data_IF_518841356379
#
_entry.id   IF_518841356379
#
_cell.length_a   1.000
_cell.length_b   1.000
_cell.length_c   1.000
_cell.angle_alpha   90.00
_cell.angle_beta   90.00
_cell.angle_gamma   90.00
#
_symmetry.space_group_name_H-M   'P 1'
#
loop_
_entity.id
_entity.type
_entity.pdbx_description
1 polymer ?
#
# COMPACT_ATOMS: atom_id res chain seq x y z
N UNK A 1 -18.38 -26.80 -12.78
CA UNK A 1 -17.99 -26.58 -11.36
C UNK A 1 -16.39 -26.55 -11.38
N UNK A 2 -15.95 -26.41 -12.16
CA UNK A 2 -13.81 -26.48 -12.12
C UNK A 2 -13.48 -25.14 -11.82
N UNK A 3 -14.49 -23.92 -11.99
CA UNK A 3 -13.48 -22.41 -11.43
C UNK A 3 -13.50 -22.69 -9.89
N UNK A 4 -14.53 -22.95 -9.41
CA UNK A 4 -14.80 -22.79 -8.10
C UNK A 4 -13.19 -23.58 -7.03
N UNK A 5 -12.91 -25.03 -7.12
CA UNK A 5 -11.97 -25.54 -7.07
C UNK A 5 -10.58 -24.73 -7.67
N UNK A 6 -9.99 -24.85 -8.42
CA UNK A 6 -8.91 -24.52 -8.99
C UNK A 6 -8.92 -22.96 -8.53
N UNK A 7 -9.81 -21.74 -8.90
CA UNK A 7 -9.63 -20.78 -7.69
C UNK A 7 -8.93 -20.37 -5.98
N UNK A 8 -9.95 -22.03 -5.91
CA UNK A 8 -9.58 -22.20 -4.40
C UNK A 8 -7.94 -22.33 -4.42
N UNK A 9 -7.53 -23.60 -4.77
CA UNK A 9 -6.12 -23.91 -4.86
C UNK A 9 -5.25 -23.02 -5.10
N UNK A 10 -5.50 -22.41 -6.06
CA UNK A 10 -4.72 -20.72 -6.68
C UNK A 10 -4.63 -20.25 -5.06
N UNK A 11 -5.48 -19.58 -5.08
CA UNK A 11 -5.64 -18.59 -3.55
C UNK A 11 -5.07 -19.48 -1.92
N UNK A 12 -5.47 -20.88 -1.72
CA UNK A 12 -4.52 -21.02 -0.74
C UNK A 12 -3.55 -21.53 -1.31
N UNK A 13 -2.52 -21.55 -2.15
CA UNK A 13 -1.18 -21.44 -2.37
C UNK A 13 -1.07 -20.06 -2.16
N UNK A 14 -1.20 -18.90 -2.51
CA UNK A 14 -0.96 -17.97 -2.80
C UNK A 14 -0.77 -17.56 -1.13
N UNK A 15 -1.75 -17.80 -0.39
CA UNK A 15 -2.14 -17.64 1.17
C UNK A 15 -0.55 -18.07 1.86
N UNK A 16 -0.62 -19.42 1.41
CA UNK A 16 0.22 -19.95 1.96
C UNK A 16 2.12 -19.61 1.74
N UNK A 17 2.09 -19.05 0.41
CA UNK A 17 3.59 -18.28 0.55
C UNK A 17 3.47 -17.28 1.27
N UNK A 18 2.71 -16.56 1.66
CA UNK A 18 2.78 -14.89 2.16
C UNK A 18 2.67 -15.10 3.38
N UNK A 19 1.99 -15.99 4.01
CA UNK A 19 2.34 -16.71 5.41
C UNK A 19 3.71 -17.18 5.33
N UNK A 20 3.75 -18.30 4.53
CA UNK A 20 5.42 -18.64 5.13
C UNK A 20 6.52 -17.36 5.04
N UNK A 21 6.48 -16.43 4.22
CA UNK A 21 7.53 -15.25 3.90
C UNK A 21 7.38 -14.63 5.10
N UNK A 22 6.10 -14.41 5.70
CA UNK A 22 5.56 -13.22 6.84
C UNK A 22 6.59 -14.00 8.38
N UNK A 23 6.39 -15.38 8.46
CA UNK A 23 6.81 -16.19 9.43
C UNK A 23 7.93 -16.15 9.74
N UNK A 24 8.74 -16.56 8.45
CA UNK A 24 10.65 -16.81 8.35
C UNK A 24 10.96 -15.21 7.86
N UNK A 25 10.35 -14.50 7.45
CA UNK A 25 11.13 -13.36 7.09
C UNK A 25 10.10 -11.92 7.38
N UNK A 26 9.59 -11.96 8.18
CA UNK A 26 8.24 -10.79 8.34
C UNK A 26 9.04 -9.40 7.45
N UNK A 27 9.99 -9.36 7.67
CA UNK A 27 10.51 -8.10 7.49
C UNK A 27 10.65 -7.66 5.90
N UNK A 28 11.20 -8.98 5.68
CA UNK A 28 11.06 -9.22 3.83
C UNK A 28 9.87 -8.90 3.06
N UNK A 29 8.69 -9.76 3.66
CA UNK A 29 7.97 -9.90 3.48
C UNK A 29 7.13 -8.46 3.33
N UNK A 30 7.16 -7.99 4.56
CA UNK A 30 6.34 -6.32 4.57
C UNK A 30 6.94 -5.15 4.11
N UNK A 31 8.69 -5.66 3.59
CA UNK A 31 9.47 -4.51 2.84
C UNK A 31 8.68 -4.57 1.13
N UNK A 32 8.58 -5.84 0.90
CA UNK A 32 8.11 -6.03 -0.40
C UNK A 32 7.06 -5.73 -1.13
N UNK A 33 5.95 -6.05 0.47
CA UNK A 33 4.48 -5.49 -0.13
C UNK A 33 4.40 -4.56 -0.23
N UNK A 34 5.46 -3.49 1.10
CA UNK A 34 4.80 -2.12 1.15
C UNK A 34 5.40 -1.27 -0.28
N UNK A 35 6.39 -2.29 -0.74
CA UNK A 35 7.14 -1.52 -2.16
C UNK A 35 5.95 -1.46 -3.34
N UNK A 36 5.52 -2.95 -3.29
CA UNK A 36 4.59 -3.43 -4.77
C UNK A 36 3.00 -2.71 -4.63
N UNK A 37 2.64 -2.44 -3.15
CA UNK A 37 1.54 -2.32 -2.81
C UNK A 37 1.17 -0.97 -3.76
N UNK A 38 2.06 0.08 -4.08
CA UNK A 38 0.83 1.35 -4.47
C UNK A 38 0.82 0.92 -6.20
N UNK A 39 2.12 0.25 -6.47
CA UNK A 39 1.87 -0.16 -8.20
C UNK A 39 0.32 -0.82 -8.35
N UNK A 40 0.12 -1.91 -7.23
CA UNK A 40 -1.34 -2.33 -7.66
C UNK A 40 -2.01 -1.82 -7.22
N UNK A 41 -2.37 -0.27 -6.14
CA UNK A 41 -3.11 0.20 -6.60
C UNK A 41 -3.56 1.18 -7.99
N UNK A 42 -2.45 1.56 -8.39
CA UNK A 42 -2.55 1.96 -9.97
C UNK A 42 -3.42 0.59 -10.87
N UNK A 43 -3.20 -0.30 -10.64
CA UNK A 43 -3.23 -1.54 -11.64
C UNK A 43 -5.12 -1.78 -11.39
N UNK A 44 -5.05 -1.53 -10.09
CA UNK A 44 -6.55 -2.39 -9.22
C UNK A 44 -6.81 -3.40 -8.96
N UNK A 45 -5.04 -4.35 -9.04
CA UNK A 45 -5.41 -5.56 -8.64
C UNK A 45 -5.08 -5.82 -6.78
N UNK A 46 -4.78 -4.20 -6.24
CA UNK A 46 -4.73 -4.94 -4.57
C UNK A 46 -5.92 -5.20 -4.03
N UNK A 47 -7.60 -4.82 -4.66
CA UNK A 47 -8.57 -5.86 -4.22
C UNK A 47 -8.37 -7.31 -4.28
N UNK A 48 -7.83 -7.98 -5.07
CA UNK A 48 -7.03 -9.12 -5.32
C UNK A 48 -6.91 -10.15 -3.66
N UNK A 49 -6.18 -8.89 -2.73
CA UNK A 49 -5.91 -9.17 -1.72
C UNK A 49 -6.84 -9.28 -0.48
N UNK A 50 -7.91 -8.83 -0.34
CA UNK A 50 -9.47 -9.29 -0.05
C UNK A 50 -9.11 -10.61 0.34
N UNK A 51 -8.86 -11.59 -0.56
CA UNK A 51 -9.64 -13.13 -1.17
C UNK A 51 -8.53 -13.25 0.21
N UNK A 52 -7.11 -13.02 -0.13
CA UNK A 52 -6.03 -13.50 1.16
C UNK A 52 -6.45 -13.25 2.38
N UNK A 53 -6.79 -11.84 2.56
CA UNK A 53 -7.02 -11.68 4.25
C UNK A 53 -8.30 -12.27 4.32
N UNK A 54 -9.06 -12.38 3.78
CA UNK A 54 -10.36 -13.30 4.50
C UNK A 54 -9.77 -14.56 4.96
N UNK A 55 -8.82 -15.52 3.99
CA UNK A 55 -8.19 -16.61 4.18
C UNK A 55 -7.26 -16.58 5.48
N UNK A 56 -6.26 -15.44 5.48
CA UNK A 56 -5.67 -15.10 7.08
C UNK A 56 -6.22 -15.09 7.99
N UNK A 57 -8.07 -14.16 7.99
CA UNK A 57 -8.39 -14.49 8.86
C UNK A 57 -9.00 -15.79 9.93
N UNK A 58 -9.03 -16.20 8.81
CA UNK A 58 -9.67 -17.94 9.39
C UNK A 58 -8.51 -19.03 9.91
N UNK A 59 -7.65 -18.29 9.67
CA UNK A 59 -6.12 -19.33 10.00
C UNK A 59 -6.00 -19.20 11.89
N UNK A 60 -4.54 -20.09 12.00
CA UNK A 60 -3.98 -19.63 13.33
C UNK A 60 -3.89 -18.32 13.89
N UNK A 61 -3.38 -17.61 12.61
CA UNK A 61 -2.75 -16.12 13.06
C UNK A 61 -3.92 -15.55 13.80
N UNK A 62 -5.35 -15.34 13.44
CA UNK A 62 -6.32 -14.68 13.62
C UNK A 62 -6.54 -13.02 13.21
N UNK A 63 -5.83 -12.75 12.29
CA UNK A 63 -5.49 -11.45 12.23
C UNK A 63 -4.44 -11.46 10.51
N UNK A 64 -4.37 -10.08 10.12
CA UNK A 64 -3.66 -9.39 8.97
C UNK A 64 -2.67 -8.82 9.06
N UNK A 65 -1.72 -8.95 8.63
CA UNK A 65 -0.25 -8.05 8.63
C UNK A 65 -0.29 -7.54 7.48
N UNK A 66 -1.33 -7.50 6.76
CA UNK A 66 -1.20 -7.02 5.81
C UNK A 66 -1.71 -5.76 5.66
N UNK A 67 -3.07 -5.40 6.59
CA UNK A 67 -3.60 -4.26 6.35
C UNK A 67 -2.53 -2.83 7.32
N UNK A 68 -2.20 -3.40 8.55
CA UNK A 68 -0.94 -2.09 8.85
C UNK A 68 -0.64 -1.55 7.51
N UNK A 69 0.35 -2.53 6.46
CA UNK A 69 1.06 -2.32 5.84
C UNK A 69 0.33 -1.02 4.61
N UNK A 70 -0.58 -1.54 4.41
CA UNK A 70 -1.34 -1.02 3.73
C UNK A 70 -2.01 0.24 4.00
N UNK A 71 -2.15 0.75 5.57
CA UNK A 71 -2.64 1.73 5.93
C UNK A 71 -1.23 2.63 6.21
N UNK A 72 -0.49 2.11 6.19
CA UNK A 72 0.94 3.34 5.93
C UNK A 72 1.40 3.78 4.71
N UNK A 73 0.82 2.59 3.90
CA UNK A 73 1.48 3.05 2.35
C UNK A 73 0.54 3.97 1.97
N UNK A 74 -0.68 4.60 2.45
CA UNK A 74 -1.82 5.18 2.04
C UNK A 74 -1.02 6.35 3.06
N UNK A 75 -1.17 6.20 4.06
CA UNK A 75 -0.47 7.89 4.56
C UNK A 75 0.91 8.20 4.01
N UNK A 76 1.87 7.38 3.44
CA UNK A 76 2.99 7.35 2.74
C UNK A 76 3.01 8.32 1.77
N UNK A 77 2.05 7.95 0.71
CA UNK A 77 1.20 8.54 -0.50
C UNK A 77 0.69 9.69 -0.14
N UNK A 78 -0.29 9.93 1.08
CA UNK A 78 -1.01 11.07 1.30
C UNK A 78 0.59 12.29 2.07
N UNK A 79 1.24 11.68 2.84
CA UNK A 79 2.54 12.47 3.15
C UNK A 79 3.07 13.03 2.04
N UNK A 80 3.42 12.30 0.71
CA UNK A 80 4.11 13.02 -0.52
C UNK A 80 3.65 13.72 -0.93
N UNK A 81 2.32 14.10 -0.80
CA UNK A 81 1.30 14.65 -1.43
C UNK A 81 1.31 16.12 -0.90
N UNK A 82 1.55 16.13 0.76
CA UNK A 82 1.96 17.37 1.39
C UNK A 82 3.31 17.82 1.35
N UNK A 83 4.24 16.99 0.57
CA UNK A 83 5.63 17.30 0.29
C UNK A 83 5.41 18.31 -0.64
N UNK A 84 4.95 18.10 -1.68
CA UNK A 84 4.53 18.46 -2.60
C UNK A 84 3.72 19.62 -2.85
N UNK A 85 3.08 19.87 -1.83
CA UNK A 85 1.94 20.83 -1.56
C UNK A 85 3.02 22.20 -0.66
N UNK A 86 3.85 21.67 -0.63
CA UNK A 86 4.89 22.88 0.20
C UNK A 86 5.90 23.06 -0.77
N UNK A 87 6.13 22.76 -2.18
CA UNK A 87 6.92 22.94 -2.60
C UNK A 87 5.72 23.92 -3.91
N UNK A 88 5.21 23.24 -3.78
CA UNK A 88 3.51 24.57 -4.63
C UNK A 88 3.38 26.12 -4.25
N UNK A 89 3.66 25.39 -2.65
CA UNK A 89 3.51 26.55 -2.15
C UNK A 89 4.18 27.81 -1.86
N UNK A 90 5.80 27.31 -2.40
CA UNK A 90 6.99 28.21 -2.19
C UNK A 90 7.27 28.74 -3.95
N UNK A 91 6.24 28.17 -4.92
CA UNK A 91 6.17 28.49 -6.05
C UNK A 91 5.12 29.13 -6.74
N UNK A 92 4.26 29.50 -5.79
CA UNK A 92 3.00 30.20 -5.55
C UNK A 92 1.81 29.64 -6.70
N UNK A 93 2.17 28.48 -6.65
CA UNK A 93 1.30 28.09 -7.99
C UNK A 93 0.22 27.37 -6.97
N UNK A 94 -0.91 28.41 -7.31
CA UNK A 94 -2.07 27.85 -6.84
C UNK A 94 -3.11 27.10 -6.88
N UNK A 95 -3.21 26.89 -8.17
CA UNK A 95 -3.87 25.54 -8.18
C UNK A 95 -3.63 24.22 -7.88
N UNK A 96 -2.42 23.66 -8.37
CA UNK A 96 -1.71 22.83 -7.85
C UNK A 96 -1.74 22.44 -6.11
N UNK A 97 -1.11 23.87 -5.48
CA UNK A 97 -1.41 23.39 -4.55
C UNK A 97 -2.87 23.43 -3.77
N UNK A 98 -3.93 23.64 -4.15
CA UNK A 98 -5.26 23.44 -3.60
C UNK A 98 -5.33 21.66 -4.43
N UNK A 99 -5.15 21.14 -4.80
CA UNK A 99 -5.02 19.59 -5.45
C UNK A 99 -4.37 18.92 -4.29
N UNK A 100 -3.03 19.63 -4.65
CA UNK A 100 -2.24 18.46 -3.22
C UNK A 100 -2.22 18.79 -2.04
N UNK A 101 -3.31 19.77 -1.32
CA UNK A 101 -3.56 20.03 0.07
C UNK A 101 -4.77 18.52 0.37
N UNK A 102 -5.66 18.70 -0.83
CA UNK A 102 -7.01 18.11 -0.31
C UNK A 102 -6.63 16.55 -0.86
N UNK A 103 -5.92 16.57 -2.23
CA UNK A 103 -5.73 14.73 -2.38
C UNK A 103 -4.60 14.76 -1.03
N UNK A 104 -3.53 15.21 -0.54
CA UNK A 104 -2.86 15.00 0.59
C UNK A 104 -3.74 14.25 2.20
N UNK A 105 -5.04 15.15 2.24
CA UNK A 105 -6.03 14.62 3.10
C UNK A 105 -6.41 13.37 3.03
N UNK A 106 -7.19 13.20 1.31
CA UNK A 106 -7.42 11.50 1.11
C UNK A 106 -6.91 10.99 1.41
N UNK A 107 -5.66 10.97 1.07
CA UNK A 107 -4.43 10.05 1.19
C UNK A 107 -4.73 9.81 2.76
N UNK A 108 -4.57 10.81 3.59
CA UNK A 108 -4.56 10.17 5.03
C UNK A 108 -5.33 9.01 5.44
N UNK A 109 -6.85 9.83 4.86
CA UNK A 109 -7.83 8.96 4.69
C UNK A 109 -8.10 7.93 4.52
N UNK A 110 -6.97 7.05 3.57
CA UNK A 110 -7.10 6.08 3.19
C UNK A 110 -7.41 5.98 1.96
N UNK A 111 -7.41 7.26 1.24
CA UNK A 111 -8.23 6.88 -0.42
C UNK A 111 -6.75 7.78 -1.34
N UNK A 112 -6.13 7.44 -1.74
CA UNK A 112 -4.60 7.09 -2.10
C UNK A 112 -4.96 7.73 -3.81
N UNK A 113 -6.03 7.69 -4.99
CA UNK A 113 -6.24 7.65 -6.49
C UNK A 113 -6.07 9.25 -6.52
N UNK A 114 -6.32 10.39 -5.48
CA UNK A 114 -5.96 11.36 -5.59
C UNK A 114 -4.66 12.33 -5.51
N UNK A 115 -4.01 11.67 -4.81
CA UNK A 115 -2.79 11.88 -4.65
C UNK A 115 -1.85 11.29 -5.59
N UNK A 116 -1.90 10.30 -5.90
CA UNK A 116 -1.30 8.89 -6.80
C UNK A 116 -1.42 9.57 -8.23
N UNK A 117 -2.43 10.09 -8.49
CA UNK A 117 -2.89 10.37 -10.12
C UNK A 117 -2.96 12.07 -10.39
N UNK A 118 -3.44 12.57 -9.06
CA UNK A 118 -3.29 14.04 -9.24
C UNK A 118 -2.17 14.67 -8.91
N UNK A 119 -1.15 13.85 -8.01
CA UNK A 119 0.42 14.73 -7.78
C UNK A 119 0.95 13.89 -7.80
N UNK A 120 1.30 12.59 -6.60
CA UNK A 120 2.63 12.10 -7.17
C UNK A 120 3.47 11.61 -8.14
N UNK A 121 2.44 10.65 -9.14
CA UNK A 121 2.76 10.09 -10.51
C UNK A 121 3.39 11.32 -11.39
N UNK A 122 2.26 12.19 -11.92
CA UNK A 122 2.91 13.34 -12.89
C UNK A 122 4.44 13.86 -12.36
N UNK A 123 4.50 13.92 -10.80
CA UNK A 123 5.95 14.53 -10.33
C UNK A 123 7.17 13.66 -10.17
N UNK A 124 6.56 12.20 -10.46
CA UNK A 124 7.33 11.46 -10.31
C UNK A 124 8.58 10.77 -9.11
N UNK A 125 8.98 12.21 -7.96
CA UNK A 125 9.64 11.98 -6.95
C UNK A 125 8.96 11.64 -5.90
N UNK A 126 7.88 12.27 -5.85
CA UNK A 126 6.96 12.28 -4.76
C UNK A 126 6.38 10.56 -4.53
N UNK A 127 6.09 9.99 -5.85
CA UNK A 127 5.75 8.68 -5.95
C UNK A 127 6.92 7.89 -5.14
N UNK A 128 8.49 7.85 -5.93
CA UNK A 128 9.15 7.24 -5.21
C UNK A 128 9.81 7.10 -4.11
N UNK A 129 9.43 8.35 -3.42
CA UNK A 129 9.66 8.85 -2.15
C UNK A 129 8.45 7.52 -1.22
N UNK A 130 7.51 8.64 -1.41
CA UNK A 130 5.89 7.61 -0.78
C UNK A 130 6.24 5.64 -1.00
N UNK A 131 6.71 5.16 -2.03
CA UNK A 131 7.26 3.71 -2.30
C UNK A 131 8.52 3.58 -1.69
N UNK A 132 8.82 3.88 -1.40
CA UNK A 132 10.97 3.93 -0.76
C UNK A 132 10.19 3.81 1.00
N UNK A 133 9.30 4.72 1.32
CA UNK A 133 9.32 5.18 2.81
C UNK A 133 8.47 3.58 3.14
N UNK A 134 7.40 3.63 2.46
CA UNK A 134 6.08 2.40 2.71
C UNK A 134 7.14 1.21 2.53
N UNK A 135 8.01 0.57 1.98
CA UNK A 135 9.02 -0.54 1.63
C UNK A 135 9.82 -0.51 3.35
N UNK A 136 10.61 0.68 3.87
CA UNK A 136 11.25 0.44 4.76
C UNK A 136 10.30 0.19 5.77
N UNK A 137 8.66 1.26 6.47
CA UNK A 137 8.10 0.94 7.15
C UNK A 137 7.22 -0.32 7.24
N UNK A 138 6.96 -0.73 5.86
CA UNK A 138 6.61 -2.20 5.79
C UNK A 138 7.47 -3.14 6.29
N UNK A 139 9.30 -2.78 6.02
CA UNK A 139 9.94 -3.79 6.57
C UNK A 139 9.68 -3.74 8.30
N UNK A 140 9.93 -2.90 8.92
CA UNK A 140 9.31 -2.44 10.32
C UNK A 140 8.42 -3.28 11.01
N UNK A 141 7.28 -3.03 9.65
CA UNK A 141 5.56 -3.80 10.56
C UNK A 141 5.87 -5.35 10.45
N UNK A 142 6.73 -5.87 9.39
CA UNK A 142 6.43 -6.85 9.04
C UNK A 142 7.24 -8.04 10.28
N UNK A 143 8.62 -6.90 10.05
CA UNK A 143 9.46 -7.53 11.74
C UNK A 143 8.78 -7.39 12.98
N UNK A 144 8.16 -6.65 13.20
CA UNK A 144 7.48 -6.83 14.25
C UNK A 144 6.33 -7.80 14.69
N UNK A 145 5.95 -8.50 13.40
CA UNK A 145 4.42 -9.14 13.31
C UNK A 145 3.22 -8.67 14.06
N UNK A 146 3.00 -7.58 13.63
CA UNK A 146 2.10 -6.25 14.22
C UNK A 146 0.64 -6.58 13.05
#
# INVERSE_FOLDING_TARGET
MVIGPVALIIGTGITNTVTFVFEHAGWLGGAIYGLVYAPLVITGLHHMFLAVDFQLMGSKLGGTYLWPIVAISNICQGSAAFGAWYVYKRRKMAKEQGLALTSGVSGMLGVTEPAMFGVNLPLKYPFIAAISTSCVLGAVIGANQV
#
